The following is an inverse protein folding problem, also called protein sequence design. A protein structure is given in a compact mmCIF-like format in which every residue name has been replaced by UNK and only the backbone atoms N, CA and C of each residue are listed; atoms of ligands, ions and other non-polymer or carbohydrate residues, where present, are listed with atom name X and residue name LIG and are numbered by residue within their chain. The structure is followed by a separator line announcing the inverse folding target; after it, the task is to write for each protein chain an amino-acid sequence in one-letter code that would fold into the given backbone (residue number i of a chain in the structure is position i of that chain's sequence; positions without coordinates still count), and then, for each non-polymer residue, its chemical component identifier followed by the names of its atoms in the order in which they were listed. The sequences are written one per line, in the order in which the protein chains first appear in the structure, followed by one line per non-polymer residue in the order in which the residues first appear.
data_IF_579105900457
#
_entry.id   IF_579105900457
#
_cell.length_a   1.000
_cell.length_b   1.000
_cell.length_c   1.000
_cell.angle_alpha   90.00
_cell.angle_beta   90.00
_cell.angle_gamma   90.00
#
_symmetry.space_group_name_H-M   'P 1'
#
loop_
_entity.id
_entity.type
_entity.pdbx_description
1 polymer ?
#
# COMPACT_ATOMS: atom_id res chain seq x y z
N UNK A 1 13.05 6.89 1.33
CA UNK A 1 11.87 7.71 0.84
C UNK A 1 10.65 7.74 2.23
N UNK A 2 10.60 8.93 2.16
CA UNK A 2 9.11 8.78 3.17
C UNK A 2 7.86 9.10 2.91
N UNK A 3 7.04 7.60 3.17
CA UNK A 3 5.69 7.70 3.08
C UNK A 3 4.35 8.14 4.01
N UNK A 4 3.59 8.13 3.69
CA UNK A 4 2.68 8.42 4.29
C UNK A 4 1.46 6.99 4.47
N UNK A 5 1.34 6.26 5.10
CA UNK A 5 0.73 5.01 5.58
C UNK A 5 -0.27 4.71 6.77
N UNK A 6 -1.95 5.06 6.12
CA UNK A 6 -2.88 5.32 7.21
C UNK A 6 -2.35 6.38 8.20
N UNK A 7 -2.39 7.59 7.66
CA UNK A 7 -2.00 9.08 8.18
C UNK A 7 -0.72 8.61 9.04
N UNK A 8 0.06 7.93 9.18
CA UNK A 8 1.15 7.56 9.60
C UNK A 8 3.04 8.08 8.86
N UNK A 9 3.42 8.67 8.92
CA UNK A 9 4.72 8.94 8.32
C UNK A 9 5.65 7.26 8.61
N UNK A 10 5.97 6.77 7.57
CA UNK A 10 7.19 5.54 7.35
C UNK A 10 7.99 5.69 6.32
N UNK A 11 9.55 5.62 7.03
CA UNK A 11 10.74 5.67 6.45
C UNK A 11 11.35 4.17 5.75
N UNK A 12 11.33 4.38 4.46
CA UNK A 12 11.68 2.93 3.52
C UNK A 12 13.06 3.64 2.86
N UNK A 13 13.83 2.80 2.93
CA UNK A 13 15.32 2.96 2.42
C UNK A 13 15.41 3.02 0.74
N UNK A 14 14.72 2.56 0.32
CA UNK A 14 14.72 2.71 -1.54
C UNK A 14 13.22 2.23 -2.51
N UNK A 15 13.11 2.91 -3.38
CA UNK A 15 12.15 2.56 -4.23
C UNK A 15 12.03 1.60 -4.25
N UNK A 16 10.70 0.76 -3.91
CA UNK A 16 10.06 -0.42 -3.45
C UNK A 16 8.59 -0.41 -4.47
N UNK A 17 8.31 -1.82 -5.27
CA UNK A 17 6.90 -2.10 -5.38
C UNK A 17 5.87 -1.64 -4.61
N UNK A 18 5.26 -1.97 -4.78
CA UNK A 18 3.49 -1.86 -3.82
C UNK A 18 3.01 -2.86 -2.83
N UNK A 19 3.33 -4.26 -4.35
CA UNK A 19 3.40 -5.00 -3.89
C UNK A 19 3.87 -5.63 -2.46
N UNK A 20 5.29 -5.69 -3.24
CA UNK A 20 6.62 -5.91 -1.87
C UNK A 20 6.48 -5.49 -1.08
N UNK A 21 6.06 -4.02 -0.90
CA UNK A 21 5.46 -3.17 0.17
C UNK A 21 4.53 -3.83 1.13
N UNK A 22 3.65 -4.13 0.50
CA UNK A 22 2.55 -4.95 1.43
C UNK A 22 2.72 -6.35 1.32
N UNK A 23 3.53 -7.03 0.74
CA UNK A 23 4.00 -8.51 1.54
C UNK A 23 5.26 -8.24 2.84
N UNK A 24 5.86 -7.12 2.92
CA UNK A 24 6.44 -7.04 3.75
C UNK A 24 5.64 -6.93 5.39
N UNK A 25 4.51 -6.48 5.30
CA UNK A 25 3.70 -6.39 6.54
C UNK A 25 2.81 -7.34 6.69
N UNK A 26 3.31 -8.75 6.47
CA UNK A 26 2.71 -10.07 6.01
C UNK A 26 1.41 -10.62 5.81
N UNK A 27 0.72 -9.58 5.12
CA UNK A 27 -0.40 -9.96 4.50
C UNK A 27 -0.80 -10.31 3.31
N UNK A 28 -1.72 -11.19 3.27
CA UNK A 28 -2.28 -11.75 1.68
C UNK A 28 -2.60 -10.60 1.05
N UNK A 29 -2.42 -10.23 -0.19
CA UNK A 29 -2.55 -9.07 -1.04
C UNK A 29 -4.34 -9.22 -1.51
N UNK A 30 -4.48 -10.37 -1.43
CA UNK A 30 -6.34 -10.64 -1.59
C UNK A 30 -7.53 -10.29 -0.53
N UNK A 31 -6.52 -9.90 0.27
CA UNK A 31 -7.10 -9.50 2.09
C UNK A 31 -7.24 -7.91 2.14
N UNK A 32 -6.09 -7.00 1.23
CA UNK A 32 -6.84 -5.66 1.35
C UNK A 32 -6.70 -5.62 0.08
N UNK A 33 -7.17 -4.14 0.43
CA UNK A 33 -7.64 -2.38 -0.50
C UNK A 33 -6.99 -1.73 -0.20
N UNK A 34 -6.41 -1.07 -0.92
CA UNK A 34 -5.54 0.08 -0.72
C UNK A 34 -5.97 1.15 -2.23
N UNK A 35 -5.69 2.24 -1.45
CA UNK A 35 -6.24 3.74 -2.08
C UNK A 35 -4.33 4.20 -2.08
N UNK A 36 -3.85 4.51 -3.36
CA UNK A 36 -2.84 5.13 -3.76
C UNK A 36 -2.83 6.55 -4.05
N UNK A 37 -2.00 7.43 -3.41
CA UNK A 37 -2.41 9.02 -4.00
C UNK A 37 -3.63 9.52 -3.80
N UNK A 38 -4.84 9.44 -3.12
CA UNK A 38 -6.37 9.53 -3.25
C UNK A 38 -7.12 8.59 -4.16
N UNK A 39 -6.31 7.68 -5.12
CA UNK A 39 -7.53 7.08 -5.46
C UNK A 39 -7.38 5.49 -5.41
N UNK A 40 -8.44 4.69 -5.53
CA UNK A 40 -8.76 3.14 -5.17
C UNK A 40 -7.88 2.27 -6.35
N UNK A 41 -6.80 1.24 -6.13
CA UNK A 41 -6.19 0.83 -7.15
C UNK A 41 -6.25 -0.43 -7.04
N UNK A 42 -6.73 -1.31 -8.55
CA UNK A 42 -7.30 -2.83 -8.44
C UNK A 42 -5.90 -3.05 -8.04
N UNK A 43 -5.64 -4.48 -7.42
CA UNK A 43 -5.12 -5.60 -7.30
C UNK A 43 -4.18 -5.72 -8.41
N UNK A 44 -4.67 -6.20 -9.49
CA UNK A 44 -4.15 -6.72 -10.65
C UNK A 44 -2.68 -5.14 -10.30
N UNK A 45 -3.20 -3.80 -10.61
CA UNK A 45 -2.27 -2.83 -10.45
C UNK A 45 -1.15 -2.53 -9.52
N UNK A 46 -0.87 -3.06 -8.57
CA UNK A 46 -0.40 -3.27 -7.35
C UNK A 46 1.16 -3.40 -7.48
N UNK A 47 0.99 -4.81 -8.56
CA UNK A 47 2.53 -5.29 -9.19
C UNK A 47 3.21 -4.04 -10.10
N UNK A 48 2.30 -3.38 -10.85
CA UNK A 48 2.59 -1.94 -11.82
C UNK A 48 3.22 -0.86 -10.74
N UNK A 49 3.21 -0.72 -10.12
CA UNK A 49 3.02 0.70 -8.52
C UNK A 49 4.29 0.65 -8.49
N UNK A 50 5.07 1.34 -8.27
CA UNK A 50 6.46 1.67 -7.89
C UNK A 50 6.55 2.69 -6.60
N UNK A 51 6.53 2.59 -5.29
CA UNK A 51 6.16 3.84 -4.49
C UNK A 51 7.46 4.67 -4.35
N UNK A 52 7.33 5.83 -4.37
CA UNK A 52 8.32 6.82 -4.75
C UNK A 52 8.23 8.12 -3.31
N UNK A 53 8.99 8.88 -3.10
CA UNK A 53 9.23 9.56 -1.88
C UNK A 53 7.88 10.92 -1.80
N UNK A 54 6.87 11.02 -0.57
CA UNK A 54 5.88 11.75 -0.82
C UNK A 54 4.64 10.99 -0.70
N UNK A 55 4.80 9.59 -1.57
CA UNK A 55 3.66 9.24 -1.83
C UNK A 55 2.76 8.35 -0.33
N UNK A 56 1.18 8.83 -0.56
CA UNK A 56 0.09 8.16 0.46
C UNK A 56 -0.40 7.29 0.36
N UNK A 57 -0.49 6.07 1.31
CA UNK A 57 -1.08 4.73 1.00
C UNK A 57 -1.97 5.12 2.10
N UNK A 58 -3.54 4.25 1.37
CA UNK A 58 -4.19 3.95 2.42
C UNK A 58 -4.55 2.24 2.42
N UNK A 59 -4.10 1.52 3.23
CA UNK A 59 -4.65 0.35 3.08
C UNK A 59 -5.07 -0.11 4.44
N UNK A 60 -6.50 -1.04 3.79
CA UNK A 60 -7.61 -1.18 4.61
C UNK A 60 -7.49 -3.18 4.50
N UNK A 61 -7.90 -3.36 5.61
CA UNK A 61 -8.66 -5.08 5.24
C UNK A 61 -10.05 -4.82 5.91
N UNK A 62 -11.02 -5.50 4.74
CA UNK A 62 -12.05 -5.72 4.89
C UNK A 62 -12.54 -6.61 5.87
N UNK A 63 -12.67 -6.22 6.95
CA UNK A 63 -13.57 -6.77 8.10
C UNK A 63 -14.80 -7.31 7.60
N UNK A 64 -15.15 -8.61 7.44
CA UNK A 64 -16.64 -9.26 7.46
C UNK A 64 -17.55 -8.95 8.06
N UNK A 65 -18.48 -7.98 7.71
CA UNK A 65 -19.89 -7.87 8.76
C UNK A 65 -20.47 -9.32 8.42
N UNK A 66 -21.02 -9.64 9.49
CA UNK A 66 -22.40 -10.59 9.55
C UNK A 66 -23.55 -9.78 9.50
#
# INVERSE_FOLDING_TARGET
MNLTVNGKPRSVEESIPLKDYLLSFGVKLDHVAVGYNGEVIKKEEYSKVSLSDGDVLEIVRPVGGG
#
